data_IF_745282957087
#
_entry.id   IF_745282957087
#
_cell.length_a   1.000
_cell.length_b   1.000
_cell.length_c   1.000
_cell.angle_alpha   90.00
_cell.angle_beta   90.00
_cell.angle_gamma   90.00
#
_symmetry.space_group_name_H-M   'P 1'
#
loop_
_entity.id
_entity.type
_entity.pdbx_description
1 polymer ?
#
# COMPACT_ATOMS: atom_id res chain seq x y z
N UNK A 1 -11.37 -3.96 -1.99
CA UNK A 1 -9.91 -3.18 -2.23
C UNK A 1 -9.80 -1.72 -1.69
N UNK A 2 -10.52 -1.13 -2.66
CA UNK A 2 -10.74 0.61 -3.19
C UNK A 2 -11.40 0.80 -1.39
N UNK A 3 -12.61 -0.07 -0.74
CA UNK A 3 -13.13 0.22 0.33
C UNK A 3 -12.57 0.56 1.38
N UNK A 4 -11.02 0.34 1.65
CA UNK A 4 -10.08 0.89 3.08
C UNK A 4 -9.87 1.95 2.49
N UNK A 5 -9.63 2.70 1.35
CA UNK A 5 -9.29 4.06 1.31
C UNK A 5 -10.60 4.69 1.69
N UNK A 6 -11.60 4.47 1.17
CA UNK A 6 -13.34 5.22 1.29
C UNK A 6 -13.60 5.43 3.00
N UNK A 7 -13.22 3.96 3.94
CA UNK A 7 -13.35 4.15 5.06
C UNK A 7 -12.18 5.10 5.68
N UNK A 8 -11.25 5.43 5.47
CA UNK A 8 -9.96 6.04 6.07
C UNK A 8 -10.52 7.49 5.72
N UNK A 9 -10.81 7.51 4.51
CA UNK A 9 -11.31 9.04 4.19
C UNK A 9 -12.15 9.69 4.96
N UNK A 10 -13.59 8.66 5.26
CA UNK A 10 -14.33 9.15 6.21
C UNK A 10 -13.77 9.87 7.67
N UNK A 11 -12.82 9.23 8.36
CA UNK A 11 -12.39 9.10 9.59
C UNK A 11 -11.55 10.35 9.25
N UNK A 12 -10.78 10.30 8.34
CA UNK A 12 -9.74 11.10 8.47
C UNK A 12 -10.52 13.02 8.02
N UNK A 13 -11.70 12.96 7.91
CA UNK A 13 -12.60 14.18 7.50
C UNK A 13 -12.86 15.28 8.76
N UNK A 14 -12.70 14.28 9.65
CA UNK A 14 -12.60 15.43 10.90
C UNK A 14 -11.66 15.08 11.63
N UNK A 15 -10.70 15.22 11.66
CA UNK A 15 -9.34 15.42 11.78
C UNK A 15 -8.56 16.08 10.78
N UNK A 16 -8.68 16.27 9.94
CA UNK A 16 -7.33 16.54 8.97
C UNK A 16 -7.94 17.48 7.80
N UNK A 17 -9.15 18.19 8.33
CA UNK A 17 -9.61 19.22 7.39
C UNK A 17 -9.08 20.40 6.64
N UNK A 18 -8.92 20.42 5.61
CA UNK A 18 -7.98 21.40 4.48
C UNK A 18 -6.77 20.95 5.02
N UNK A 19 -6.11 19.92 5.49
CA UNK A 19 -4.84 19.67 5.23
C UNK A 19 -4.67 18.48 4.34
N UNK A 20 -3.21 18.42 3.63
CA UNK A 20 -2.96 16.80 3.51
C UNK A 20 -3.18 15.69 4.18
N UNK A 21 -3.32 14.63 3.56
CA UNK A 21 -3.39 13.26 4.27
C UNK A 21 -2.39 12.35 3.31
N UNK A 22 -1.93 11.00 4.00
CA UNK A 22 -1.92 10.31 3.41
C UNK A 22 -2.66 8.89 3.95
N UNK A 23 -3.29 7.99 2.73
CA UNK A 23 -3.66 6.67 3.40
C UNK A 23 -2.73 5.79 2.40
N UNK A 24 -2.74 4.55 2.89
CA UNK A 24 -1.94 3.56 2.52
C UNK A 24 -2.65 2.11 2.91
N UNK A 25 -2.44 1.05 1.62
CA UNK A 25 -3.02 -0.33 2.16
C UNK A 25 -2.09 -1.32 1.36
N UNK A 26 -1.71 -2.22 2.56
CA UNK A 26 -0.83 -3.47 2.13
C UNK A 26 -1.38 -4.68 1.80
N UNK A 27 -1.14 -5.51 1.19
CA UNK A 27 -1.33 -6.88 1.34
C UNK A 27 -0.07 -7.61 1.12
N UNK A 28 -0.46 -8.53 1.92
CA UNK A 28 0.76 -9.25 2.97
C UNK A 28 0.99 -10.91 2.95
N UNK A 29 1.99 -11.60 3.25
CA UNK A 29 1.67 -13.22 2.86
C UNK A 29 1.39 -13.56 4.06
N UNK A 30 1.03 -12.47 5.29
CA UNK A 30 -0.14 -13.31 6.45
C UNK A 30 -0.01 -12.23 7.92
N UNK A 31 -0.58 -12.44 8.59
CA UNK A 31 -0.37 -11.55 9.88
C UNK A 31 0.25 -11.75 10.88
N UNK A 32 1.48 -12.23 10.85
CA UNK A 32 2.32 -12.34 11.77
C UNK A 32 3.35 -10.87 10.94
N UNK A 33 3.97 -10.02 12.02
CA UNK A 33 4.90 -9.20 11.65
C UNK A 33 6.53 -9.73 11.30
N UNK A 34 6.63 -10.78 11.92
CA UNK A 34 8.00 -11.06 12.00
C UNK A 34 8.31 -12.36 10.78
N UNK A 35 7.13 -12.78 10.71
CA UNK A 35 7.35 -14.25 9.77
C UNK A 35 7.00 -14.05 8.14
N UNK A 36 5.73 -12.84 8.08
CA UNK A 36 5.30 -12.57 6.66
C UNK A 36 5.85 -11.32 6.43
N UNK A 37 5.79 -11.32 4.87
CA UNK A 37 6.07 -9.51 3.84
C UNK A 37 5.21 -8.99 3.56
N UNK A 38 5.63 -8.09 2.98
CA UNK A 38 4.23 -7.02 2.50
C UNK A 38 4.80 -7.40 0.87
N UNK A 39 3.37 -7.96 0.30
CA UNK A 39 3.64 -8.08 -1.33
C UNK A 39 3.24 -7.18 -2.22
N UNK A 40 2.29 -6.31 -1.58
CA UNK A 40 1.97 -5.07 -2.10
C UNK A 40 1.43 -3.98 -1.75
N UNK A 41 2.05 -2.93 -2.13
CA UNK A 41 1.77 -0.98 -1.35
C UNK A 41 1.32 -0.25 -2.23
N UNK A 42 -0.11 0.69 -1.94
CA UNK A 42 -0.32 1.08 -2.11
C UNK A 42 -1.03 2.51 -1.29
N UNK A 43 -0.16 3.23 -1.85
CA UNK A 43 -0.21 4.67 -1.07
C UNK A 43 -1.13 5.99 -2.02
N UNK A 44 -1.75 7.10 -1.44
CA UNK A 44 -2.68 7.79 -1.51
C UNK A 44 -2.21 9.28 -1.07
N UNK A 45 -2.04 10.08 -1.74
CA UNK A 45 -2.01 11.72 -1.03
C UNK A 45 -2.94 12.25 -1.46
N UNK A 46 -3.97 12.88 -0.34
CA UNK A 46 -5.08 14.03 -0.47
C UNK A 46 -4.51 14.95 0.29
N UNK A 47 -5.97 15.64 -0.02
CA UNK A 47 -6.34 16.73 0.60
C UNK A 47 -7.86 16.89 0.93
N UNK A 48 -7.66 17.72 1.62
CA UNK A 48 -9.26 17.83 2.10
C UNK A 48 -9.47 19.73 1.45
N UNK A 49 -10.20 19.40 0.28
CA UNK A 49 -11.24 20.75 -0.19
C UNK A 49 -12.39 21.57 0.94
N UNK A 50 -12.12 21.95 2.17
CA UNK A 50 -13.22 21.65 2.87
C UNK A 50 -13.35 20.09 3.66
N UNK A 51 -14.97 19.85 3.22
CA UNK A 51 -15.12 18.59 3.76
C UNK A 51 -14.88 17.53 3.13
N UNK A 52 -14.22 17.95 1.75
CA UNK A 52 -14.26 16.95 0.57
C UNK A 52 -12.61 16.43 0.09
N UNK A 53 -13.01 14.93 0.10
CA UNK A 53 -11.11 14.80 0.05
C UNK A 53 -11.41 14.71 -1.42
N UNK A 54 -9.59 15.00 -1.37
CA UNK A 54 -9.66 15.06 -3.09
C UNK A 54 -8.29 13.91 -3.27
N UNK A 55 -7.74 13.44 -4.08
CA UNK A 55 -6.93 12.99 -4.50
C UNK A 55 -5.50 13.81 -5.33
N UNK A 56 -4.51 14.01 -4.67
CA UNK A 56 -3.59 14.87 -6.00
C UNK A 56 -2.94 13.58 -6.44
N UNK A 57 -2.21 12.64 -6.02
CA UNK A 57 -1.09 11.56 -6.18
C UNK A 57 -1.30 10.49 -5.70
N UNK A 58 -1.17 9.39 -6.14
CA UNK A 58 -0.51 8.04 -5.82
C UNK A 58 0.20 6.84 -6.21
N UNK A 59 0.25 5.83 -5.73
CA UNK A 59 1.59 5.05 -6.24
C UNK A 59 1.09 3.13 -5.76
N UNK A 60 1.14 2.73 -6.51
CA UNK A 60 1.19 1.00 -6.09
C UNK A 60 1.94 0.80 -6.65
N UNK A 61 2.40 -0.66 -5.83
CA UNK A 61 3.58 -1.86 -6.50
C UNK A 61 3.66 -2.87 -5.32
N UNK A 62 4.36 -3.73 -6.52
CA UNK A 62 4.25 -4.91 -5.77
C UNK A 62 5.50 -5.33 -5.22
N UNK A 63 5.54 -6.26 -4.50
CA UNK A 63 6.96 -6.22 -3.76
C UNK A 63 7.32 -7.69 -4.04
N UNK A 64 8.31 -8.28 -3.96
CA UNK A 64 9.52 -9.65 -4.38
C UNK A 64 9.53 -10.14 -2.80
N UNK A 65 8.66 -10.55 -1.92
CA UNK A 65 9.09 -10.76 -0.91
C UNK A 65 10.97 -12.10 -0.44
N UNK A 66 11.19 -12.26 -1.76
CA UNK A 66 12.44 -12.69 -1.93
C UNK A 66 12.03 -14.35 -1.22
N UNK A 67 13.37 -15.27 -1.89
CA UNK A 67 13.14 -17.10 -2.09
C UNK A 67 12.50 -17.42 -0.83
N UNK A 68 12.85 -16.27 0.81
CA UNK A 68 12.36 -17.78 1.74
C UNK A 68 10.72 -17.62 2.12
N UNK A 69 10.33 -16.58 0.82
CA UNK A 69 9.02 -16.40 1.12
C UNK A 69 7.80 -16.50 -0.11
N UNK A 70 8.78 -17.40 -0.96
CA UNK A 70 8.07 -17.80 -2.40
C UNK A 70 8.03 -19.90 -1.93
N UNK A 71 7.07 -20.35 -2.73
CA UNK A 71 6.19 -19.78 -3.61
C UNK A 71 4.74 -18.86 -2.53
N UNK A 72 3.81 -18.15 -2.55
CA UNK A 72 2.67 -17.71 -1.89
C UNK A 72 1.86 -18.52 -1.68
N UNK A 73 1.63 -18.86 -0.01
CA UNK A 73 0.69 -19.86 0.40
C UNK A 73 -0.72 -19.48 -0.36
N UNK A 74 -1.15 -21.00 -0.99
CA UNK A 74 -2.85 -20.87 -1.54
C UNK A 74 -3.86 -19.75 -1.46
N UNK A 75 -3.96 -19.91 -0.02
CA UNK A 75 -4.66 -18.59 0.62
C UNK A 75 -4.78 -17.52 0.43
N UNK A 76 -3.19 -17.07 0.70
CA UNK A 76 -2.67 -15.62 -0.19
C UNK A 76 -3.33 -15.32 -1.76
N UNK A 77 -2.66 -16.36 -2.46
CA UNK A 77 -3.23 -16.33 -3.43
C UNK A 77 -4.86 -16.12 -3.87
N UNK A 78 -5.42 -16.67 -3.12
CA UNK A 78 -6.99 -16.83 -2.79
C UNK A 78 -7.65 -15.26 -2.72
N UNK A 79 -7.21 -14.90 -1.36
CA UNK A 79 -7.49 -13.79 -0.85
C UNK A 79 -6.84 -12.57 -1.66
N UNK A 80 -5.91 -12.27 -2.23
CA UNK A 80 -5.59 -11.15 -2.80
C UNK A 80 -5.65 -11.00 -4.35
N UNK A 81 -5.61 -12.18 -4.73
CA UNK A 81 -5.90 -12.42 -6.23
C UNK A 81 -4.11 -11.82 -6.60
N UNK A 82 -2.93 -12.03 -5.98
CA UNK A 82 -1.79 -11.95 -6.36
C UNK A 82 -0.95 -13.24 -6.25
N UNK A 83 -0.02 -13.60 -7.34
CA UNK A 83 0.03 -14.75 -7.89
C UNK A 83 1.40 -14.84 -7.52
N UNK A 84 2.35 -16.05 -6.80
CA UNK A 84 4.08 -15.64 -7.10
C UNK A 84 4.30 -15.07 -8.08
N UNK A 85 3.85 -15.42 -9.59
CA UNK A 85 4.60 -15.25 -10.54
C UNK A 85 3.95 -13.58 -10.93
N UNK A 86 3.65 -13.32 -10.05
CA UNK A 86 3.35 -11.67 -10.48
C UNK A 86 4.51 -10.79 -9.42
N UNK A 87 4.84 -11.28 -8.43
CA UNK A 87 5.77 -10.77 -7.36
C UNK A 87 6.71 -11.10 -7.96
N UNK A 88 6.75 -12.06 -8.57
CA UNK A 88 8.70 -12.93 -9.00
C UNK A 88 8.83 -11.70 -10.76
N UNK A 89 7.92 -11.66 -10.97
CA UNK A 89 8.18 -10.47 -12.43
C UNK A 89 7.31 -9.18 -12.97
N UNK A 90 6.96 -8.56 -11.82
CA UNK A 90 6.55 -7.50 -11.45
C UNK A 90 7.11 -6.29 -10.19
N UNK A 91 7.43 -7.53 -8.87
CA UNK A 91 7.89 -6.91 -7.98
C UNK A 91 9.12 -6.52 -8.06
N UNK A 92 9.37 -5.29 -7.15
CA UNK A 92 10.82 -4.76 -6.79
C UNK A 92 11.03 -5.12 -5.21
N UNK A 93 12.33 -5.06 -5.30
CA UNK A 93 12.98 -5.40 -4.19
C UNK A 93 12.64 -4.94 -2.74
N UNK A 94 12.90 -5.38 -1.53
CA UNK A 94 12.32 -4.14 -0.06
C UNK A 94 12.97 -2.87 -0.61
N UNK A 95 14.24 -2.76 -1.07
CA UNK A 95 15.09 -2.01 -0.56
C UNK A 95 14.63 -0.78 -1.81
N UNK A 96 14.21 -1.20 -2.79
CA UNK A 96 13.33 -0.16 -3.63
C UNK A 96 12.18 0.39 -3.26
N UNK A 97 11.36 -0.62 -2.55
CA UNK A 97 10.50 -0.24 -2.27
C UNK A 97 9.76 1.18 -0.73
N UNK A 98 11.47 0.35 -0.08
CA UNK A 98 11.60 1.70 0.88
C UNK A 98 11.74 2.68 0.49
N UNK A 99 12.54 3.25 -0.86
CA UNK A 99 13.01 4.52 -1.28
C UNK A 99 11.80 4.79 -1.94
N UNK A 100 11.41 4.23 -2.24
CA UNK A 100 9.82 4.85 -3.10
C UNK A 100 9.56 5.51 -2.33
N UNK A 101 8.96 5.25 -0.81
CA UNK A 101 8.03 5.09 0.05
C UNK A 101 8.85 6.72 0.49
N UNK A 102 10.03 6.59 0.46
CA UNK A 102 10.73 7.73 0.89
C UNK A 102 10.47 8.77 0.03
N UNK A 103 11.14 8.52 -1.44
CA UNK A 103 10.67 9.53 -2.27
C UNK A 103 9.17 10.11 -2.36
N UNK A 104 7.89 9.21 -2.18
CA UNK A 104 6.92 10.05 -2.47
C UNK A 104 6.75 10.83 -0.85
N UNK A 105 6.95 10.36 0.02
CA UNK A 105 6.38 11.59 1.13
C UNK A 105 7.57 13.16 0.82
N UNK A 106 8.34 12.73 0.49
CA UNK A 106 9.49 14.11 0.12
C UNK A 106 9.34 14.74 -0.12
N UNK A 107 8.65 14.56 -1.48
CA UNK A 107 8.03 14.91 -2.56
C UNK A 107 6.74 15.91 -2.02
N UNK A 108 5.95 15.22 -1.24
CA UNK A 108 4.68 16.02 -0.66
C UNK A 108 4.73 16.79 0.75
N UNK A 109 6.31 17.27 1.14
CA UNK A 109 5.85 17.51 2.64
C UNK A 109 5.58 19.16 2.03
#
# INVERSE_FOLDING_TARGET
MSSKFNFLKQDLTAMTQDKDFFCFDVETTGLSPSDNRIIQLSMIHGRFEGIKPVEIDRMNFYINPGKGHLPLPDKIVDLTGITTETVMNQGISEQEAVQRIQNFFGDHK
#
